data_IF_705262156978
#
_entry.id   IF_705262156978
#
_cell.length_a   1.000
_cell.length_b   1.000
_cell.length_c   1.000
_cell.angle_alpha   90.00
_cell.angle_beta   90.00
_cell.angle_gamma   90.00
#
_symmetry.space_group_name_H-M   'P 1'
#
loop_
_entity.id
_entity.type
_entity.pdbx_description
1 polymer ?
#
# COMPACT_ATOMS: atom_id res chain seq x y z
N UNK A 1 19.55 -17.49 -19.18
CA UNK A 1 18.14 -17.61 -18.06
C UNK A 1 17.84 -15.65 -18.63
N UNK A 2 16.83 -15.66 -19.83
CA UNK A 2 16.25 -14.39 -19.78
C UNK A 2 14.84 -14.55 -18.52
N UNK A 3 15.33 -13.75 -17.69
CA UNK A 3 14.07 -13.29 -16.48
C UNK A 3 14.01 -12.08 -16.58
N UNK A 4 12.53 -11.98 -16.30
CA UNK A 4 11.63 -10.54 -16.54
C UNK A 4 11.85 -9.71 -18.08
N UNK A 5 12.16 -8.32 -18.00
CA UNK A 5 11.80 -7.55 -18.64
C UNK A 5 12.20 -7.93 -20.14
N UNK A 6 13.14 -8.70 -20.45
CA UNK A 6 13.92 -9.32 -21.78
C UNK A 6 12.60 -10.15 -22.16
N UNK A 7 11.74 -10.97 -21.32
CA UNK A 7 11.03 -12.07 -21.90
C UNK A 7 9.77 -11.38 -22.62
N UNK A 8 9.20 -9.97 -21.77
CA UNK A 8 7.73 -9.63 -21.89
C UNK A 8 8.70 -8.85 -23.76
N UNK A 9 9.58 -7.60 -23.49
CA UNK A 9 10.06 -6.85 -24.50
C UNK A 9 10.10 -8.27 -25.81
N UNK A 10 10.49 -9.42 -25.62
CA UNK A 10 10.83 -10.24 -26.84
C UNK A 10 9.13 -10.62 -27.60
N UNK A 11 7.97 -10.94 -26.22
CA UNK A 11 7.45 -11.86 -26.79
C UNK A 11 5.69 -10.94 -26.83
N UNK A 12 5.81 -9.37 -26.28
CA UNK A 12 4.87 -8.98 -26.12
C UNK A 12 4.99 -7.62 -26.79
N UNK A 13 6.46 -7.42 -27.41
CA UNK A 13 6.86 -6.01 -27.66
C UNK A 13 7.03 -4.73 -26.53
N UNK A 14 6.88 -5.40 -25.67
CA UNK A 14 6.61 -4.49 -24.02
C UNK A 14 7.71 -4.01 -22.88
N UNK A 15 8.44 -2.70 -23.21
CA UNK A 15 9.45 -2.49 -22.22
C UNK A 15 8.98 -1.91 -20.92
N UNK A 16 8.23 -2.82 -20.46
CA UNK A 16 7.71 -2.12 -18.96
C UNK A 16 8.73 -1.26 -17.99
N UNK A 17 10.22 -2.03 -18.02
CA UNK A 17 11.01 -1.36 -17.10
C UNK A 17 11.30 0.38 -18.18
N UNK A 18 11.47 0.32 -19.07
CA UNK A 18 11.44 1.80 -20.15
C UNK A 18 10.56 2.32 -19.56
N UNK A 19 9.15 2.18 -19.76
CA UNK A 19 7.89 2.83 -19.45
C UNK A 19 7.99 3.77 -17.50
N UNK A 20 8.35 2.43 -17.05
CA UNK A 20 8.43 2.91 -15.77
C UNK A 20 9.75 3.81 -15.54
N UNK A 21 11.09 3.93 -15.61
CA UNK A 21 12.21 4.38 -15.18
C UNK A 21 12.34 5.60 -16.31
N UNK A 22 11.35 5.90 -17.29
CA UNK A 22 11.47 7.53 -18.17
C UNK A 22 9.96 7.79 -17.41
N UNK A 23 9.41 7.33 -16.68
CA UNK A 23 8.30 8.12 -15.99
C UNK A 23 6.35 7.94 -16.57
N UNK A 24 6.57 7.19 -18.13
CA UNK A 24 5.48 7.20 -18.62
C UNK A 24 4.27 6.60 -18.12
N UNK A 25 4.70 6.11 -17.24
CA UNK A 25 3.81 5.33 -16.64
C UNK A 25 3.48 6.32 -15.47
N UNK A 26 1.99 5.74 -14.60
CA UNK A 26 2.22 6.25 -13.17
C UNK A 26 2.83 5.48 -11.74
N UNK A 27 2.46 3.97 -11.76
CA UNK A 27 2.86 3.49 -11.29
C UNK A 27 3.09 1.82 -12.16
N UNK A 28 3.30 0.90 -11.56
CA UNK A 28 3.94 -0.55 -12.05
C UNK A 28 3.08 -1.68 -11.00
N UNK A 29 2.68 -2.49 -11.93
CA UNK A 29 2.21 -3.70 -11.10
C UNK A 29 2.01 -4.59 -11.12
N UNK A 30 3.82 -5.44 -11.79
CA UNK A 30 4.22 -7.21 -12.12
C UNK A 30 3.30 -7.91 -11.31
N UNK A 31 2.83 -9.08 -11.48
CA UNK A 31 2.14 -10.16 -12.09
C UNK A 31 3.20 -11.57 -10.78
N UNK A 32 3.41 -11.10 -10.02
CA UNK A 32 4.42 -12.51 -9.63
C UNK A 32 3.53 -13.16 -8.83
N UNK A 33 2.65 -13.83 -9.27
CA UNK A 33 1.70 -14.99 -9.14
C UNK A 33 2.49 -16.20 -8.65
N UNK A 34 3.29 -16.07 -8.48
CA UNK A 34 4.56 -17.49 -8.33
C UNK A 34 4.52 -18.15 -7.09
N UNK A 35 5.09 -18.99 -6.38
CA UNK A 35 4.96 -19.61 -5.03
C UNK A 35 6.63 -19.27 -5.06
N UNK A 36 7.15 -19.32 -3.39
CA UNK A 36 8.77 -18.99 -2.93
C UNK A 36 9.15 -20.33 -3.44
N UNK A 37 10.68 -20.47 -4.18
CA UNK A 37 11.14 -21.74 -4.44
C UNK A 37 10.32 -22.33 -5.97
N UNK A 38 9.42 -21.81 -6.71
CA UNK A 38 9.09 -22.01 -8.22
C UNK A 38 10.46 -21.95 -8.55
N UNK A 39 10.83 -23.16 -9.47
CA UNK A 39 12.13 -23.52 -10.50
C UNK A 39 11.86 -22.44 -11.50
N UNK A 40 10.94 -22.50 -12.52
CA UNK A 40 10.64 -21.19 -13.48
C UNK A 40 11.08 -20.04 -13.09
N UNK A 41 10.51 -19.27 -12.03
CA UNK A 41 10.15 -17.83 -11.91
C UNK A 41 9.85 -17.68 -10.27
N UNK A 42 11.01 -18.00 -9.66
CA UNK A 42 10.23 -17.67 -7.84
C UNK A 42 10.35 -16.47 -7.47
N UNK A 43 9.35 -16.52 -6.66
CA UNK A 43 8.78 -15.31 -6.34
C UNK A 43 9.78 -14.26 -5.56
N UNK A 44 11.09 -14.31 -4.86
CA UNK A 44 11.79 -14.48 -3.88
C UNK A 44 12.51 -13.69 -4.85
N UNK A 45 13.61 -14.29 -6.07
CA UNK A 45 13.96 -13.82 -7.01
C UNK A 45 13.58 -12.11 -7.75
N UNK A 46 12.43 -12.92 -8.17
CA UNK A 46 11.32 -11.78 -8.93
C UNK A 46 11.21 -10.35 -8.20
N UNK A 47 10.90 -10.53 -6.68
CA UNK A 47 10.56 -9.72 -6.20
C UNK A 47 12.22 -8.71 -5.77
N UNK A 48 13.26 -9.46 -5.66
CA UNK A 48 14.43 -8.81 -5.59
C UNK A 48 14.44 -8.11 -6.89
N UNK A 49 14.73 -8.45 -7.72
CA UNK A 49 14.70 -8.26 -9.31
C UNK A 49 14.31 -6.87 -9.53
N UNK A 50 13.08 -6.83 -9.06
CA UNK A 50 11.63 -5.56 -9.52
C UNK A 50 12.10 -4.60 -8.50
N UNK A 51 12.42 -4.80 -7.16
CA UNK A 51 12.71 -3.99 -6.44
C UNK A 51 14.42 -3.02 -6.70
N UNK A 52 15.32 -3.75 -7.55
CA UNK A 52 16.92 -3.01 -7.97
C UNK A 52 16.32 -2.58 -9.04
N UNK A 53 15.06 -2.97 -10.46
CA UNK A 53 15.58 -2.51 -11.33
C UNK A 53 14.20 -1.28 -11.50
N UNK A 54 13.20 -1.24 -10.97
CA UNK A 54 12.33 0.18 -10.82
C UNK A 54 12.27 0.97 -9.77
N UNK A 55 12.57 1.94 -10.43
CA UNK A 55 13.01 3.05 -9.45
C UNK A 55 12.23 4.78 -9.35
N UNK A 56 11.45 4.56 -10.96
CA UNK A 56 11.11 6.31 -10.83
C UNK A 56 9.82 6.45 -10.59
N UNK A 57 9.04 5.31 -10.06
CA UNK A 57 7.77 5.30 -10.49
C UNK A 57 6.99 4.20 -9.06
N UNK A 58 6.16 4.22 -7.76
CA UNK A 58 5.87 3.61 -7.40
C UNK A 58 5.53 1.73 -7.83
N UNK A 59 5.95 0.91 -6.97
CA UNK A 59 5.94 -0.34 -7.34
C UNK A 59 4.99 -1.08 -7.00
N UNK A 60 3.94 -2.05 -7.17
CA UNK A 60 2.98 -2.46 -6.35
C UNK A 60 3.48 -3.85 -6.74
N UNK A 61 3.38 -5.32 -5.88
CA UNK A 61 3.58 -6.21 -6.17
C UNK A 61 2.00 -6.89 -6.40
N UNK A 62 2.13 -7.36 -7.50
CA UNK A 62 0.68 -8.36 -7.67
C UNK A 62 0.50 -9.69 -6.83
N UNK A 63 -0.17 -10.08 -6.42
CA UNK A 63 -0.12 -11.60 -5.79
C UNK A 63 -1.42 -12.57 -5.77
N UNK A 64 -1.26 -13.19 -5.95
CA UNK A 64 -2.37 -14.36 -6.59
C UNK A 64 -2.63 -15.13 -5.10
N UNK A 65 -3.62 -14.90 -4.68
CA UNK A 65 -3.82 -15.49 -3.00
C UNK A 65 -4.38 -16.71 -2.87
N UNK A 66 -5.12 -17.66 -3.73
CA UNK A 66 -5.08 -19.05 -3.07
C UNK A 66 -3.36 -19.64 -3.93
N UNK A 67 -3.11 -19.29 -4.52
CA UNK A 67 -1.55 -19.76 -5.19
C UNK A 67 -1.07 -19.48 -3.51
N UNK A 68 -0.55 -18.16 -2.69
CA UNK A 68 0.08 -17.78 -1.76
C UNK A 68 -0.43 -18.98 -1.10
N UNK A 69 -1.58 -19.75 -0.62
CA UNK A 69 -2.02 -20.32 0.45
C UNK A 69 -1.93 -21.76 0.19
N UNK A 70 -2.12 -22.16 -0.86
CA UNK A 70 -1.65 -23.75 -1.73
C UNK A 70 -0.09 -24.01 -0.81
N UNK A 71 0.77 -23.64 -1.67
CA UNK A 71 1.84 -24.04 -1.02
C UNK A 71 2.58 -23.53 0.45
N UNK A 72 2.95 -24.14 1.28
CA UNK A 72 3.68 -23.88 2.61
C UNK A 72 4.48 -23.00 2.60
N UNK A 73 4.68 -22.26 4.17
CA UNK A 73 5.76 -21.30 3.75
C UNK A 73 7.17 -21.99 4.29
N UNK A 74 7.95 -21.78 3.82
CA UNK A 74 9.49 -21.88 3.87
C UNK A 74 10.25 -22.00 5.04
N UNK A 75 9.86 -21.69 5.86
CA UNK A 75 10.13 -21.44 7.17
C UNK A 75 9.07 -22.10 7.96
N UNK A 76 8.07 -22.26 7.59
CA UNK A 76 7.21 -22.46 8.50
C UNK A 76 6.41 -24.12 8.14
N UNK A 77 6.56 -25.17 7.51
CA UNK A 77 6.01 -26.19 6.90
C UNK A 77 4.30 -26.18 6.87
N UNK A 78 4.09 -25.78 8.14
CA UNK A 78 2.24 -25.94 8.45
C UNK A 78 1.88 -24.96 8.25
N UNK A 79 2.48 -23.79 7.70
CA UNK A 79 1.86 -22.56 6.91
C UNK A 79 1.82 -22.26 5.78
N UNK A 80 1.23 -21.48 5.46
CA UNK A 80 1.38 -21.11 3.86
C UNK A 80 1.92 -19.81 3.50
N UNK A 81 2.46 -18.95 2.37
CA UNK A 81 3.58 -18.61 2.01
C UNK A 81 3.32 -17.08 2.23
N UNK A 82 2.04 -16.51 2.99
CA UNK A 82 2.16 -14.92 3.31
C UNK A 82 2.67 -14.52 4.36
N UNK A 83 3.36 -15.22 5.08
CA UNK A 83 4.50 -14.35 6.40
C UNK A 83 5.78 -14.53 5.69
N UNK A 84 6.18 -15.25 4.91
CA UNK A 84 6.93 -15.22 3.84
C UNK A 84 7.67 -14.25 2.59
N UNK A 85 6.22 -13.81 1.82
CA UNK A 85 6.19 -12.77 1.17
C UNK A 85 5.87 -11.51 1.74
N UNK A 86 5.29 -11.39 2.92
CA UNK A 86 5.13 -10.35 3.78
C UNK A 86 6.99 -9.65 4.01
N UNK A 87 7.86 -10.74 4.73
CA UNK A 87 9.02 -10.31 5.30
C UNK A 87 9.86 -9.95 4.21
N UNK A 88 9.82 -10.38 2.63
CA UNK A 88 10.23 -9.95 1.27
C UNK A 88 9.65 -8.09 1.00
N UNK A 89 8.48 -8.53 0.83
CA UNK A 89 8.14 -6.54 1.32
C UNK A 89 8.79 -5.80 1.87
N UNK A 90 9.47 -6.22 3.57
CA UNK A 90 9.35 -5.29 4.34
C UNK A 90 11.24 -4.89 4.03
N UNK A 91 11.69 -6.10 3.57
CA UNK A 91 12.89 -5.85 3.14
C UNK A 91 13.23 -5.59 1.63
N UNK A 92 12.07 -4.81 0.91
CA UNK A 92 11.91 -4.00 -0.14
C UNK A 92 11.77 -2.68 -0.48
N UNK A 93 12.93 -2.31 0.28
CA UNK A 93 12.27 -0.27 0.17
C UNK A 93 11.62 0.41 -1.13
N UNK A 94 12.16 -0.19 -2.21
CA UNK A 94 11.17 0.32 -3.24
C UNK A 94 10.04 -0.21 -3.68
N UNK A 95 8.96 -1.44 -3.10
CA UNK A 95 8.09 -1.70 -2.94
C UNK A 95 6.74 -1.02 -2.10
N UNK A 96 6.30 -0.02 -3.20
CA UNK A 96 5.23 0.54 -2.37
C UNK A 96 4.11 -0.34 -1.84
N UNK A 97 3.43 -1.43 -2.02
CA UNK A 97 2.32 -2.17 -1.39
C UNK A 97 2.39 -3.48 -2.88
N UNK A 98 0.75 -4.28 -1.88
CA UNK A 98 0.90 -5.17 -3.11
C UNK A 98 -1.09 -4.99 -3.43
N UNK A 99 -1.39 -5.52 -4.47
CA UNK A 99 -2.22 -6.04 -4.86
C UNK A 99 -2.91 -7.36 -5.68
N UNK A 100 -3.98 -7.82 -4.58
CA UNK A 100 -4.03 -8.88 -4.55
C UNK A 100 -4.99 -9.14 -5.43
N UNK A 101 -4.83 -10.61 -5.63
CA UNK A 101 -5.93 -11.30 -7.12
C UNK A 101 -6.33 -12.33 -6.55
N UNK A 102 -7.46 -12.30 -6.11
CA UNK A 102 -8.77 -11.28 -6.54
C UNK A 102 -9.44 -11.11 -5.12
N UNK A 103 -10.50 -9.72 -4.91
CA UNK A 103 -11.38 -9.53 -4.16
C UNK A 103 -12.05 -10.86 -2.79
N UNK A 104 -12.53 -11.17 -4.23
CA UNK A 104 -13.59 -13.07 -3.33
C UNK A 104 -12.63 -13.70 -2.71
N UNK A 105 -11.41 -13.69 -3.14
CA UNK A 105 -10.20 -14.58 -2.51
C UNK A 105 -9.75 -14.19 -1.15
N UNK A 106 -10.01 -13.18 -0.90
CA UNK A 106 -9.94 -12.58 0.30
C UNK A 106 -11.05 -12.80 1.19
N UNK A 107 -12.05 -12.61 0.95
CA UNK A 107 -13.10 -12.11 1.21
C UNK A 107 -13.06 -13.70 2.38
N UNK A 108 -13.28 -14.85 0.50
CA UNK A 108 -13.30 -16.36 1.12
C UNK A 108 -12.68 -16.48 2.66
N UNK A 109 -11.64 -16.16 2.73
CA UNK A 109 -10.60 -16.27 4.08
C UNK A 109 -9.77 -17.71 3.76
N UNK A 110 -9.42 -18.49 2.49
CA UNK A 110 -8.63 -19.40 2.61
C UNK A 110 -7.23 -19.17 3.39
N UNK A 111 -7.06 -20.46 4.49
CA UNK A 111 -5.73 -20.84 5.43
C UNK A 111 -6.05 -19.79 6.39
N UNK A 112 -6.93 -18.39 6.40
CA UNK A 112 -6.43 -17.56 7.32
C UNK A 112 -6.45 -16.28 6.47
N UNK A 113 -6.19 -16.45 5.65
CA UNK A 113 -5.14 -15.30 4.59
C UNK A 113 -6.30 -13.94 4.80
N UNK A 114 -7.47 -13.63 4.54
CA UNK A 114 -7.62 -12.33 5.02
C UNK A 114 -7.68 -12.18 6.40
N UNK A 115 -7.99 -12.66 7.15
CA UNK A 115 -7.59 -12.94 8.96
C UNK A 115 -6.36 -12.43 8.96
N UNK A 116 -5.32 -12.98 8.52
CA UNK A 116 -3.93 -12.90 8.96
C UNK A 116 -3.60 -11.32 8.67
N UNK A 117 -3.90 -10.67 7.32
CA UNK A 117 -3.88 -9.41 7.04
C UNK A 117 -4.50 -8.40 7.47
N UNK A 118 -5.75 -8.80 8.26
CA UNK A 118 -6.24 -7.43 9.07
C UNK A 118 -5.48 -7.42 10.39
N UNK A 119 -5.17 -8.74 10.90
CA UNK A 119 -4.63 -8.89 12.18
C UNK A 119 -2.94 -8.62 12.51
N UNK A 120 -2.18 -9.09 11.00
CA UNK A 120 -0.88 -8.55 11.30
C UNK A 120 -0.46 -7.81 10.72
N UNK A 121 -0.99 -7.89 9.58
CA UNK A 121 0.12 -7.23 8.60
C UNK A 121 -0.23 -5.78 8.04
N UNK A 122 -2.11 -5.79 7.82
CA UNK A 122 -3.03 -4.17 8.09
C UNK A 122 -4.03 -3.92 8.36
N UNK A 123 -3.38 -4.05 9.70
CA UNK A 123 -4.54 -3.69 11.10
C UNK A 123 -4.21 -2.60 11.34
N UNK A 124 -3.65 -1.18 10.73
CA UNK A 124 -3.70 0.16 10.43
C UNK A 124 -3.84 0.65 9.13
N UNK A 125 -4.59 1.80 8.93
CA UNK A 125 -4.74 2.35 8.03
C UNK A 125 -3.85 2.94 7.30
N UNK A 126 -2.90 2.65 5.96
CA UNK A 126 -2.13 3.34 5.19
C UNK A 126 -2.47 4.34 4.07
N UNK A 127 -1.32 5.55 4.58
CA UNK A 127 -1.27 6.63 3.63
C UNK A 127 -1.09 6.14 2.02
N UNK A 128 -1.51 6.59 1.05
CA UNK A 128 -1.74 6.33 -0.03
C UNK A 128 -0.09 7.08 -0.17
N UNK A 129 0.75 6.45 -1.03
CA UNK A 129 2.40 6.98 -1.69
C UNK A 129 2.06 8.16 -2.39
N UNK A 130 3.05 9.32 -1.90
CA UNK A 130 2.94 10.75 -2.51
C UNK A 130 3.69 10.28 -4.49
N UNK A 131 2.62 10.81 -5.04
CA UNK A 131 3.02 11.23 -6.09
C UNK A 131 3.64 12.53 -6.45
N UNK A 132 4.76 12.86 -6.14
CA UNK A 132 5.29 14.27 -6.67
C UNK A 132 5.51 14.54 -7.75
N UNK A 133 5.35 13.63 -9.16
CA UNK A 133 5.34 13.91 -10.41
C UNK A 133 4.23 14.30 -10.97
N UNK A 134 3.40 14.15 -9.86
CA UNK A 134 1.74 14.48 -10.24
C UNK A 134 1.28 15.75 -10.18
N UNK A 135 1.53 15.96 -8.34
CA UNK A 135 1.40 16.79 -7.68
C UNK A 135 2.42 17.19 -6.54
N UNK A 136 3.03 18.26 -6.10
CA UNK A 136 4.05 18.14 -5.20
C UNK A 136 3.75 19.72 -4.64
N UNK A 137 2.86 20.01 -4.63
CA UNK A 137 1.89 21.03 -3.74
C UNK A 137 1.27 20.43 -2.35
N UNK A 138 1.90 20.42 -1.13
CA UNK A 138 0.89 20.37 -0.15
C UNK A 138 -0.40 21.33 0.13
N UNK A 139 -1.40 21.08 0.91
CA UNK A 139 -2.66 21.86 1.14
C UNK A 139 -2.11 22.24 1.89
N UNK A 140 -2.36 23.56 2.01
CA UNK A 140 -2.82 24.44 3.47
C UNK A 140 -3.36 23.41 4.62
N UNK A 141 -2.84 23.97 5.47
CA UNK A 141 -3.30 23.28 7.11
C UNK A 141 -4.48 23.73 7.23
N UNK A 142 -5.46 23.06 7.95
CA UNK A 142 -6.65 22.77 8.11
C UNK A 142 -6.85 24.17 9.47
N UNK A 143 -7.79 24.98 9.71
CA UNK A 143 -8.19 26.13 10.98
C UNK A 143 -9.19 26.03 11.59
N UNK A 144 -9.58 26.43 12.77
CA UNK A 144 -10.24 25.97 13.73
C UNK A 144 -10.41 24.53 14.21
N UNK A 145 -9.59 23.82 14.61
CA UNK A 145 -9.76 22.45 14.67
C UNK A 145 -10.39 22.76 16.68
N UNK A 146 -11.69 21.56 16.55
CA UNK A 146 -12.59 22.07 18.04
C UNK A 146 -13.34 20.79 17.86
N UNK A 147 -13.03 19.99 19.43
CA UNK A 147 -14.12 19.08 19.47
C UNK A 147 -15.72 19.28 20.35
N UNK A 148 -16.57 18.87 19.79
CA UNK A 148 -17.71 19.40 20.11
C UNK A 148 -19.32 18.13 20.65
N UNK A 149 -19.94 18.02 21.34
CA UNK A 149 -20.69 17.41 21.39
C UNK A 149 -22.24 17.59 20.70
N UNK A 150 -22.53 16.71 19.93
CA UNK A 150 -23.35 17.08 18.90
C UNK A 150 -24.60 16.07 19.36
N UNK A 151 -26.08 16.07 18.50
CA UNK A 151 -27.32 15.13 18.88
C UNK A 151 -26.87 13.73 19.40
N UNK A 152 -26.18 13.34 18.15
CA UNK A 152 -25.41 12.30 17.81
C UNK A 152 -24.34 11.68 18.37
N UNK A 153 -23.63 12.10 19.08
CA UNK A 153 -21.73 12.07 19.57
C UNK A 153 -20.95 13.03 20.02
N UNK A 154 -19.65 12.65 19.69
CA UNK A 154 -19.11 13.63 20.26
C UNK A 154 -18.09 13.88 18.96
N UNK A 155 -17.96 15.46 17.92
CA UNK A 155 -17.01 15.45 17.13
C UNK A 155 -15.96 16.28 17.00
N UNK A 156 -14.74 15.65 16.13
CA UNK A 156 -13.67 16.67 15.76
C UNK A 156 -14.13 17.52 14.76
N UNK A 157 -13.97 18.89 14.59
CA UNK A 157 -14.50 19.54 13.10
C UNK A 157 -13.26 20.51 12.86
N UNK A 158 -13.42 20.93 11.66
CA UNK A 158 -12.02 21.81 11.46
C UNK A 158 -12.91 22.29 10.13
N UNK A 159 -12.53 23.73 9.79
CA UNK A 159 -12.47 24.29 8.55
C UNK A 159 -11.43 24.18 7.48
N UNK A 160 -11.96 23.54 6.25
CA UNK A 160 -11.01 23.42 5.80
C UNK A 160 -10.13 24.13 4.64
N UNK A 161 -9.02 24.03 4.29
CA UNK A 161 -7.75 24.76 3.81
C UNK A 161 -8.82 25.55 2.72
N UNK A 162 -8.61 27.29 2.58
CA UNK A 162 -8.54 27.56 1.05
C UNK A 162 -8.02 27.20 0.41
N UNK A 163 -8.06 26.58 -1.05
CA UNK A 163 -7.56 25.87 -2.28
C UNK A 163 -7.41 27.39 -3.33
N UNK A 164 -6.39 27.85 -3.95
CA UNK A 164 -6.19 28.77 -4.87
C UNK A 164 -6.31 28.28 -6.57
N UNK A 165 -6.24 27.60 -6.22
CA UNK A 165 -6.67 26.15 -7.85
C UNK A 165 -7.71 24.90 -7.36
N UNK A 166 -8.40 24.09 -8.04
CA UNK A 166 -9.21 23.00 -8.12
C UNK A 166 -8.40 21.76 -7.63
N UNK A 167 -6.79 22.01 -8.00
CA UNK A 167 -5.83 21.06 -7.67
C UNK A 167 -5.49 21.30 -6.72
N UNK A 168 -5.60 22.19 -5.80
CA UNK A 168 -4.68 22.19 -4.16
C UNK A 168 -5.77 22.05 -3.24
N UNK A 169 -7.20 21.76 -3.37
CA UNK A 169 -7.91 21.30 -2.72
C UNK A 169 -8.08 20.41 -2.20
N UNK A 170 -7.91 20.22 -0.52
CA UNK A 170 -7.91 19.39 0.57
C UNK A 170 -9.48 18.09 0.28
N UNK A 171 -8.72 17.33 -0.18
CA UNK A 171 -10.19 16.00 -0.62
C UNK A 171 -9.88 14.71 0.92
N UNK A 172 -8.90 15.12 1.72
CA UNK A 172 -8.98 14.08 2.38
C UNK A 172 -8.23 14.46 3.71
N UNK A 173 -8.28 13.96 4.77
CA UNK A 173 -7.93 14.77 6.17
C UNK A 173 -7.45 13.55 6.82
N UNK A 174 -6.35 13.67 7.53
CA UNK A 174 -5.69 12.27 8.00
C UNK A 174 -5.78 12.43 9.27
N UNK A 175 -6.31 12.09 10.30
CA UNK A 175 -6.99 12.56 11.86
C UNK A 175 -5.86 11.59 12.67
N UNK A 176 -5.03 12.08 13.50
CA UNK A 176 -4.49 11.31 14.48
C UNK A 176 -4.39 11.74 16.01
N UNK A 177 -4.50 10.49 16.67
CA UNK A 177 -4.58 10.79 18.23
C UNK A 177 -3.10 10.02 18.80
N UNK A 178 -2.66 11.14 19.70
CA UNK A 178 -1.61 11.61 20.52
C UNK A 178 -2.56 12.08 22.00
N UNK A 179 -1.38 10.76 22.99
CA UNK A 179 -1.59 11.35 24.48
C UNK A 179 -1.27 12.71 25.02
N UNK A 180 -1.10 13.33 26.36
CA UNK A 180 -0.75 14.88 26.75
C UNK A 180 0.35 14.31 26.60
N UNK A 181 1.42 15.20 26.33
CA UNK A 181 2.83 15.15 26.13
C UNK A 181 3.57 13.89 26.03
N UNK A 182 3.12 13.20 24.48
CA UNK A 182 3.63 12.08 23.66
C UNK A 182 3.95 12.41 22.31
N UNK A 183 5.64 12.78 22.01
CA UNK A 183 6.25 13.56 20.76
C UNK A 183 5.14 12.95 19.61
N UNK A 184 5.18 14.03 18.83
CA UNK A 184 4.17 13.96 17.10
C UNK A 184 4.72 13.16 16.56
N UNK A 185 4.44 11.80 15.97
CA UNK A 185 4.99 11.19 15.02
C UNK A 185 4.08 11.08 13.76
N UNK A 186 3.91 11.78 12.94
CA UNK A 186 2.60 11.20 11.78
C UNK A 186 3.60 10.31 10.88
N UNK A 187 4.08 9.47 11.21
CA UNK A 187 4.86 8.23 10.19
C UNK A 187 4.67 7.05 10.93
N UNK A 188 3.67 7.21 12.43
CA UNK A 188 3.41 6.08 12.67
C UNK A 188 1.63 5.76 12.33
N UNK A 189 1.26 5.13 11.77
CA UNK A 189 0.27 4.10 10.94
C UNK A 189 -1.24 4.09 12.48
N UNK A 190 -0.42 3.91 13.71
CA UNK A 190 -1.68 3.43 14.58
C UNK A 190 -1.67 4.75 15.38
N UNK A 191 -1.44 5.50 15.42
CA UNK A 191 -1.57 7.08 15.42
C UNK A 191 -2.92 7.37 15.13
N UNK A 192 -3.63 6.86 13.20
CA UNK A 192 -4.26 7.80 12.98
C UNK A 192 -5.77 7.02 13.08
N UNK A 193 -6.41 7.75 14.22
CA UNK A 193 -7.88 7.44 14.41
C UNK A 193 -9.26 7.48 13.46
N UNK A 194 -8.52 8.25 12.14
CA UNK A 194 -9.56 8.02 10.83
C UNK A 194 -8.88 9.16 9.64
N UNK A 195 -9.61 9.00 8.42
CA UNK A 195 -9.10 9.30 7.42
C UNK A 195 -10.36 10.11 6.82
N UNK A 196 -11.54 10.65 7.15
CA UNK A 196 -12.77 11.25 6.44
C UNK A 196 -12.17 12.02 5.12
N UNK A 197 -13.40 11.99 4.21
CA UNK A 197 -13.13 13.05 3.05
C UNK A 197 -13.79 14.36 3.83
N UNK A 198 -14.86 14.13 4.84
CA UNK A 198 -15.43 15.40 5.35
C UNK A 198 -14.59 16.08 6.33
N UNK A 199 -15.00 17.75 6.52
CA UNK A 199 -14.24 18.27 7.56
C UNK A 199 -14.41 18.02 9.00
N UNK A 200 -14.96 17.10 9.46
CA UNK A 200 -15.71 16.27 10.37
C UNK A 200 -15.55 14.69 10.96
N UNK A 201 -15.23 14.33 11.60
CA UNK A 201 -14.48 13.06 12.77
C UNK A 201 -15.60 12.71 14.03
N UNK A 202 -16.23 11.67 13.86
CA UNK A 202 -17.11 11.37 15.02
C UNK A 202 -16.15 10.72 15.57
N UNK A 203 -15.99 10.82 16.98
CA UNK A 203 -14.94 10.19 17.97
C UNK A 203 -16.21 9.25 18.50
N UNK A 204 -15.33 8.11 19.23
CA UNK A 204 -16.12 7.11 19.64
C UNK A 204 -15.96 7.67 21.15
#
# INVERSE_FOLDING_TARGET
RLVGSEMCIRDSYADVLKWVNNGWVDYCVPQLYWEIGNRAADYKELIGWWNKSASNRPLYIGEDVLRTVKYADPQNPNSHQLPAKRKLHQQSPNISGTVLWYAKAVVDNPGNYGTLLRTDYWRYPALQPLMPFIDDKAPSKPKKVKAKWEPDGYYLTWKAPKAKHWDDEAHRYVVYKFEKGEDIDTDNPAKIIGIPYDNRLKLD
#
